data_IF_497351275440
#
_entry.id   IF_497351275440
#
_cell.length_a   1.000
_cell.length_b   1.000
_cell.length_c   1.000
_cell.angle_alpha   90.00
_cell.angle_beta   90.00
_cell.angle_gamma   90.00
#
_symmetry.space_group_name_H-M   'P 1'
#
loop_
_entity.id
_entity.type
_entity.pdbx_description
1 polymer ?
#
# COMPACT_ATOMS: atom_id res chain seq x y z
N UNK A 1 -3.56 59.27 -34.30
CA UNK A 1 -2.64 60.78 -34.81
C UNK A 1 -1.64 60.39 -34.76
N UNK A 2 -0.73 59.80 -35.27
CA UNK A 2 -0.33 59.61 -36.41
C UNK A 2 0.97 58.18 -36.12
N UNK A 3 1.26 57.18 -37.36
CA UNK A 3 2.40 57.26 -38.31
C UNK A 3 3.27 56.82 -37.93
N UNK A 4 4.53 56.11 -38.00
CA UNK A 4 4.73 55.66 -39.14
C UNK A 4 6.34 54.81 -39.08
N UNK A 5 6.79 53.78 -39.71
CA UNK A 5 7.16 53.13 -40.98
C UNK A 5 8.18 53.14 -41.27
N UNK A 6 9.02 51.96 -41.60
CA UNK A 6 10.46 51.99 -42.49
C UNK A 6 11.90 51.66 -41.60
N UNK A 7 11.98 50.50 -41.49
CA UNK A 7 12.57 49.58 -42.51
C UNK A 7 14.36 50.19 -42.96
N UNK A 8 14.66 48.93 -43.59
CA UNK A 8 16.15 49.09 -44.43
C UNK A 8 17.10 49.32 -44.33
N UNK A 9 18.08 48.67 -44.63
CA UNK A 9 18.90 47.95 -45.57
C UNK A 9 19.80 47.08 -45.40
N UNK A 10 19.68 45.99 -45.95
CA UNK A 10 21.29 45.00 -46.95
C UNK A 10 22.54 45.82 -46.54
N UNK A 11 23.84 45.31 -46.72
CA UNK A 11 23.84 43.40 -47.05
C UNK A 11 25.91 43.07 -47.48
N UNK A 12 26.41 42.29 -47.71
CA UNK A 12 26.81 41.71 -49.00
C UNK A 12 27.93 40.54 -47.94
N UNK A 13 27.95 39.43 -48.18
CA UNK A 13 28.84 39.03 -49.04
C UNK A 13 30.34 38.47 -49.07
N UNK A 14 31.09 37.38 -49.10
CA UNK A 14 30.90 35.78 -49.91
C UNK A 14 32.45 35.65 -48.77
N UNK A 15 32.76 34.02 -48.56
CA UNK A 15 33.15 33.09 -49.99
C UNK A 15 33.55 31.64 -49.40
N UNK A 16 32.93 30.79 -50.12
CA UNK A 16 33.97 29.24 -49.90
C UNK A 16 35.16 28.93 -50.33
N UNK A 17 35.33 27.57 -49.10
CA UNK A 17 35.60 26.13 -49.71
C UNK A 17 36.71 25.44 -48.65
N UNK A 18 36.33 24.40 -48.13
CA UNK A 18 36.78 22.96 -48.75
C UNK A 18 36.03 22.09 -47.71
N UNK A 19 36.16 20.93 -48.11
CA UNK A 19 35.79 19.49 -47.37
C UNK A 19 37.20 18.86 -47.99
N UNK A 20 37.80 18.19 -46.85
CA UNK A 20 36.84 16.29 -47.40
C UNK A 20 37.48 15.27 -45.75
N UNK A 21 35.99 14.97 -45.71
CA UNK A 21 35.67 13.15 -45.63
C UNK A 21 36.42 12.91 -44.08
N UNK A 22 35.57 11.87 -43.22
CA UNK A 22 35.76 11.16 -42.26
C UNK A 22 34.63 10.47 -42.07
N UNK A 23 34.06 9.42 -42.32
CA UNK A 23 33.06 8.59 -42.04
C UNK A 23 32.23 8.21 -40.63
N UNK A 24 30.73 7.90 -40.93
CA UNK A 24 30.10 6.94 -39.89
C UNK A 24 30.15 7.37 -38.67
N UNK A 25 28.94 7.52 -38.24
CA UNK A 25 28.61 7.07 -37.04
C UNK A 25 27.20 7.18 -36.51
N UNK A 26 26.41 6.70 -37.86
CA UNK A 26 25.07 6.56 -37.58
C UNK A 26 24.67 4.67 -37.03
N UNK A 27 25.36 4.72 -35.61
CA UNK A 27 24.77 3.90 -35.00
C UNK A 27 23.50 3.58 -34.59
N UNK A 28 22.53 2.65 -34.87
CA UNK A 28 21.48 2.21 -34.34
C UNK A 28 20.37 2.54 -33.62
N UNK A 29 20.52 3.89 -33.32
CA UNK A 29 19.64 4.53 -31.72
C UNK A 29 17.90 4.38 -32.19
N UNK A 30 17.82 3.36 -33.27
CA UNK A 30 16.08 3.29 -34.12
C UNK A 30 15.80 1.68 -33.90
N UNK A 31 16.63 0.96 -33.54
CA UNK A 31 15.73 -0.34 -33.70
C UNK A 31 15.37 -1.49 -32.74
N UNK A 32 15.59 -0.75 -31.67
CA UNK A 32 14.99 -1.69 -30.51
C UNK A 32 13.14 -1.41 -30.32
N UNK A 33 11.82 -2.16 -30.60
CA UNK A 33 11.26 -1.62 -30.34
C UNK A 33 11.10 -1.40 -28.68
N UNK A 34 9.81 -0.94 -28.23
CA UNK A 34 9.51 -0.17 -27.11
C UNK A 34 9.28 -1.17 -25.92
N UNK A 35 10.09 -1.22 -24.90
CA UNK A 35 10.09 -2.51 -24.08
C UNK A 35 8.51 -3.28 -23.82
N UNK A 36 7.65 -3.81 -24.21
CA UNK A 36 6.65 -4.44 -24.10
C UNK A 36 6.65 -5.09 -22.58
N UNK A 37 6.84 -4.45 -21.72
CA UNK A 37 6.18 -4.62 -20.79
C UNK A 37 5.13 -5.56 -20.42
N UNK A 38 5.70 -6.97 -19.98
CA UNK A 38 4.50 -8.00 -19.83
C UNK A 38 3.65 -7.29 -18.31
N UNK A 39 2.04 -7.22 -19.07
CA UNK A 39 0.96 -6.75 -18.41
C UNK A 39 1.26 -8.34 -17.14
N UNK A 40 1.51 -7.91 -16.15
CA UNK A 40 1.56 -8.88 -14.87
C UNK A 40 -0.18 -9.16 -14.56
N UNK A 41 -0.67 -10.08 -14.81
CA UNK A 41 -1.77 -10.51 -15.35
C UNK A 41 -2.14 -10.79 -13.71
N UNK A 42 -1.26 -11.24 -12.50
CA UNK A 42 -1.85 -12.18 -11.32
C UNK A 42 -0.28 -11.74 -10.71
N UNK A 43 -0.66 -10.86 -9.00
CA UNK A 43 0.04 -10.83 -7.91
C UNK A 43 0.97 -11.66 -7.27
N UNK A 44 1.94 -11.65 -7.00
CA UNK A 44 2.48 -12.78 -6.05
C UNK A 44 1.79 -12.44 -4.71
N UNK A 45 1.91 -13.20 -3.78
CA UNK A 45 1.41 -13.13 -2.66
C UNK A 45 2.92 -13.47 -1.46
N UNK A 46 3.61 -14.18 -2.05
CA UNK A 46 4.55 -14.66 -1.22
C UNK A 46 5.88 -14.25 -1.78
N UNK A 47 7.35 -13.51 -1.44
CA UNK A 47 8.07 -13.59 -2.08
C UNK A 47 8.71 -14.02 -1.31
N UNK A 48 10.25 -14.27 -2.86
CA UNK A 48 11.80 -15.62 -2.01
C UNK A 48 12.40 -14.65 -2.36
N UNK A 49 12.90 -14.04 -1.68
CA UNK A 49 14.24 -13.33 -2.31
C UNK A 49 15.49 -13.37 -1.63
N UNK A 50 15.30 -13.54 -0.44
CA UNK A 50 15.95 -14.40 0.87
C UNK A 50 15.73 -15.04 2.48
N UNK A 51 14.66 -14.45 2.59
CA UNK A 51 13.14 -15.09 3.39
C UNK A 51 11.73 -14.97 2.54
N UNK A 52 11.05 -15.63 2.93
CA UNK A 52 9.85 -15.81 2.75
C UNK A 52 9.38 -13.95 3.06
N UNK A 53 8.36 -13.33 2.80
CA UNK A 53 7.99 -11.95 2.74
C UNK A 53 6.40 -11.93 2.14
N UNK A 54 5.66 -11.25 2.70
CA UNK A 54 4.46 -10.90 2.30
C UNK A 54 4.81 -9.85 1.20
N UNK A 55 4.30 -9.67 0.14
CA UNK A 55 3.85 -9.10 -0.77
C UNK A 55 3.05 -7.65 -0.57
N UNK A 56 3.73 -6.16 -0.13
CA UNK A 56 3.21 -4.87 0.54
C UNK A 56 1.22 -4.95 -0.29
N UNK A 57 1.69 -5.01 -1.79
CA UNK A 57 0.73 -5.14 -2.73
C UNK A 57 -0.40 -5.84 -2.66
N UNK A 58 -0.13 -7.37 -2.61
CA UNK A 58 -0.76 -8.35 -1.83
C UNK A 58 -1.70 -8.10 -0.47
N UNK A 59 -1.09 -7.76 0.74
CA UNK A 59 -1.90 -7.07 1.65
C UNK A 59 -3.08 -5.91 1.44
N UNK A 60 -2.82 -5.13 0.61
CA UNK A 60 -3.50 -4.52 -0.37
C UNK A 60 -4.76 -4.98 -0.27
N UNK A 61 -4.53 -5.85 -1.40
CA UNK A 61 -5.67 -6.29 -2.24
C UNK A 61 -6.64 -7.01 -1.77
N UNK A 62 -6.00 -8.03 -0.51
CA UNK A 62 -6.63 -8.88 0.43
C UNK A 62 -7.72 -7.98 1.72
N UNK A 63 -6.87 -6.86 1.85
CA UNK A 63 -7.30 -6.02 2.71
C UNK A 63 -8.65 -5.20 2.12
N UNK A 64 -8.64 -4.74 1.31
CA UNK A 64 -9.78 -4.76 0.50
C UNK A 64 -11.36 -5.54 -0.12
N UNK A 65 -10.93 -6.84 0.27
CA UNK A 65 -11.80 -7.89 0.36
C UNK A 65 -12.25 -7.96 1.72
N UNK A 66 -11.84 -7.73 2.85
CA UNK A 66 -12.16 -7.98 4.16
C UNK A 66 -13.23 -8.24 4.53
N UNK A 67 -13.64 -9.07 5.52
CA UNK A 67 -15.09 -8.89 6.37
C UNK A 67 -15.06 -8.36 7.78
N UNK A 68 -15.23 -7.18 8.09
CA UNK A 68 -14.77 -7.14 9.50
C UNK A 68 -15.82 -6.88 10.33
N UNK A 69 -15.44 -7.09 12.25
CA UNK A 69 -16.99 -6.74 12.89
C UNK A 69 -15.66 -6.22 14.15
N UNK A 70 -16.41 -5.08 14.49
CA UNK A 70 -15.80 -3.89 15.47
C UNK A 70 -16.75 -3.32 16.56
N UNK A 71 -16.31 -4.25 17.83
CA UNK A 71 -17.04 -3.85 18.80
C UNK A 71 -16.41 -2.92 19.76
N UNK A 72 -16.87 -2.43 20.98
CA UNK A 72 -16.72 -1.57 21.72
C UNK A 72 -17.12 -0.88 22.61
N UNK A 73 -16.54 -0.72 23.72
CA UNK A 73 -17.51 0.09 24.84
C UNK A 73 -15.94 0.25 26.10
N UNK A 74 -16.33 0.89 26.81
CA UNK A 74 -15.66 1.45 28.29
C UNK A 74 -15.18 0.72 29.59
N UNK A 75 -14.22 0.53 29.53
CA UNK A 75 -14.13 -0.51 31.16
C UNK A 75 -14.57 0.56 31.94
N UNK A 76 -15.07 -0.28 32.84
CA UNK A 76 -15.52 0.29 34.19
C UNK A 76 -15.10 -0.53 35.63
N UNK A 77 -13.58 0.41 35.61
CA UNK A 77 -12.54 -0.55 36.73
C UNK A 77 -11.97 0.26 37.06
N UNK A 78 -11.13 0.16 38.18
CA UNK A 78 -10.07 1.13 38.72
C UNK A 78 -8.68 1.01 38.19
N UNK A 79 -8.78 1.96 36.58
CA UNK A 79 -7.42 2.82 36.61
C UNK A 79 -7.22 3.87 37.75
N UNK A 80 -5.79 3.41 38.24
CA UNK A 80 -5.61 4.34 39.68
C UNK A 80 -5.76 6.20 39.33
N UNK A 81 -5.85 6.56 38.37
CA UNK A 81 -5.89 8.20 38.23
C UNK A 81 -7.66 8.39 37.69
N UNK A 82 -8.64 7.66 38.18
CA UNK A 82 -9.98 7.94 37.89
C UNK A 82 -10.30 8.35 36.71
N UNK A 83 -9.78 7.78 35.50
CA UNK A 83 -9.84 7.95 33.96
C UNK A 83 -10.90 6.47 33.36
N UNK A 84 -11.28 6.68 32.79
CA UNK A 84 -11.71 5.54 32.35
C UNK A 84 -11.73 5.21 30.74
N UNK A 85 -10.70 4.25 30.83
CA UNK A 85 -10.04 3.57 29.77
C UNK A 85 -10.97 3.03 28.66
N UNK A 86 -10.90 2.85 27.32
CA UNK A 86 -11.77 2.27 26.06
C UNK A 86 -11.53 1.04 25.66
N UNK A 87 -11.93 0.47 24.78
CA UNK A 87 -11.88 -0.46 24.30
C UNK A 87 -12.40 -0.84 23.05
N UNK A 88 -11.84 -1.43 22.13
CA UNK A 88 -12.04 -2.35 21.04
C UNK A 88 -12.06 -3.52 20.76
N UNK A 89 -12.83 -4.62 19.97
CA UNK A 89 -12.67 -5.79 20.14
C UNK A 89 -12.35 -5.89 18.38
N UNK A 90 -12.06 -6.09 17.23
CA UNK A 90 -12.14 -6.49 15.62
C UNK A 90 -11.41 -7.40 15.78
N UNK A 91 -13.05 -8.25 15.02
CA UNK A 91 -12.15 -9.14 14.08
C UNK A 91 -12.00 -9.37 12.06
N UNK A 92 -11.14 -9.39 11.49
CA UNK A 92 -10.90 -9.30 11.02
C UNK A 92 -10.97 -11.06 9.41
N UNK A 93 -12.09 -10.97 8.91
CA UNK A 93 -11.57 -12.41 7.84
C UNK A 93 -11.22 -11.66 6.51
N UNK A 94 -10.14 -12.97 5.87
CA UNK A 94 -9.50 -13.02 4.63
C UNK A 94 -10.20 -14.07 4.06
N UNK A 95 -10.87 -13.78 3.03
CA UNK A 95 -11.13 -15.17 1.99
C UNK A 95 -10.49 -15.40 0.90
N UNK A 96 -9.35 -16.31 0.74
CA UNK A 96 -8.67 -16.49 0.11
C UNK A 96 -9.33 -16.88 -1.64
N UNK A 97 -10.39 -17.78 -1.04
CA UNK A 97 -10.69 -18.29 -2.39
C UNK A 97 -11.84 -17.27 -2.95
N UNK A 98 -12.05 -16.10 -2.43
CA UNK A 98 -13.09 -14.82 -2.73
C UNK A 98 -11.96 -14.28 -3.58
N UNK A 99 -10.96 -13.95 -3.40
CA UNK A 99 -9.66 -13.29 -4.28
C UNK A 99 -8.94 -14.25 -4.84
N UNK A 100 -9.78 -15.40 -5.57
CA UNK A 100 -9.47 -16.26 -6.59
C UNK A 100 -8.94 -15.65 -8.20
N UNK A 101 -7.72 -15.98 -8.40
CA UNK A 101 -7.65 -15.14 -10.10
C UNK A 101 -7.02 -13.68 -9.86
N UNK A 102 -6.98 -13.05 -8.68
CA UNK A 102 -5.83 -11.90 -8.40
C UNK A 102 -4.25 -12.46 -8.09
N UNK A 103 -4.66 -13.69 -7.08
CA UNK A 103 -2.94 -14.11 -7.04
C UNK A 103 -2.42 -15.04 -8.11
N UNK A 104 -1.56 -15.00 -7.74
CA UNK A 104 -0.53 -16.54 -8.53
C UNK A 104 -0.74 -17.85 -7.88
N UNK A 105 -0.34 -17.60 -6.39
CA UNK A 105 -0.83 -19.14 -5.83
C UNK A 105 -2.16 -18.98 -5.60
N UNK A 106 -2.19 -20.94 -5.05
CA UNK A 106 -3.23 -21.20 -5.22
C UNK A 106 -4.00 -20.98 -4.18
N UNK A 107 -5.57 -20.43 -4.02
CA UNK A 107 -6.11 -19.96 -2.88
C UNK A 107 -6.54 -21.51 -1.88
N UNK A 108 -5.34 -21.90 -1.48
CA UNK A 108 -5.74 -23.07 -0.76
C UNK A 108 -5.62 -23.06 0.96
N UNK A 109 -5.53 -24.17 1.50
CA UNK A 109 -4.98 -24.29 3.20
C UNK A 109 -3.50 -23.93 2.94
N UNK A 110 -2.57 -24.65 2.25
CA UNK A 110 -1.35 -24.58 2.56
C UNK A 110 -1.12 -22.74 2.34
N UNK A 111 -1.37 -22.50 1.53
CA UNK A 111 -0.90 -20.88 1.09
C UNK A 111 -1.35 -19.74 2.37
N UNK A 112 -3.19 -20.51 3.02
CA UNK A 112 -3.19 -19.34 3.77
C UNK A 112 -2.77 -19.83 5.11
N UNK A 113 -2.49 -21.08 5.57
CA UNK A 113 -1.88 -21.56 6.48
C UNK A 113 0.00 -20.68 6.52
N UNK A 114 0.61 -20.03 5.06
CA UNK A 114 1.74 -19.88 4.99
C UNK A 114 1.66 -18.07 5.22
N UNK A 115 0.27 -17.44 4.97
CA UNK A 115 0.10 -15.96 5.09
C UNK A 115 0.04 -15.57 6.36
N UNK A 116 -0.91 -16.58 6.95
CA UNK A 116 -1.08 -16.46 8.19
C UNK A 116 0.33 -16.31 9.25
N UNK A 117 1.20 -17.47 8.77
CA UNK A 117 2.26 -16.68 9.64
C UNK A 117 3.46 -15.64 9.44
N UNK A 118 3.31 -15.30 7.75
CA UNK A 118 3.75 -13.98 7.64
C UNK A 118 3.35 -12.78 7.93
N UNK A 119 2.08 -12.44 8.48
CA UNK A 119 0.95 -11.68 9.06
C UNK A 119 1.22 -11.35 10.42
N UNK A 120 1.95 -12.50 11.27
CA UNK A 120 1.91 -12.19 12.45
C UNK A 120 2.68 -11.46 13.47
N UNK A 121 3.73 -11.18 12.43
CA UNK A 121 4.56 -9.99 13.23
C UNK A 121 4.89 -8.75 12.28
N UNK A 122 2.91 -8.57 10.91
CA UNK A 122 3.34 -7.41 10.17
C UNK A 122 3.47 -6.22 10.89
N UNK A 123 4.17 -5.26 10.76
CA UNK A 123 3.88 -3.90 11.29
C UNK A 123 2.72 -3.11 10.57
N UNK A 124 2.92 -3.85 9.09
CA UNK A 124 1.58 -3.10 7.90
C UNK A 124 0.28 -3.62 8.18
N UNK A 125 0.00 -4.63 8.55
CA UNK A 125 -1.55 -5.06 9.65
C UNK A 125 -1.33 -4.74 10.65
N UNK A 126 -0.42 -4.61 11.53
CA UNK A 126 -0.39 -3.40 13.52
C UNK A 126 -1.28 -2.12 12.82
N UNK A 127 -0.72 -1.27 11.66
CA UNK A 127 -1.19 -0.40 11.35
C UNK A 127 -2.57 0.41 10.48
N UNK A 128 -2.86 -0.78 10.05
CA UNK A 128 -4.01 -1.36 9.16
C UNK A 128 -5.14 -1.22 9.97
N UNK A 129 -5.03 -2.40 11.31
CA UNK A 129 -5.56 -2.96 12.16
C UNK A 129 -6.10 -1.97 13.37
N UNK A 130 -5.34 -0.71 13.59
CA UNK A 130 -4.77 0.59 14.89
C UNK A 130 -5.75 1.32 13.83
N UNK A 131 -5.72 1.87 12.64
CA UNK A 131 -6.42 2.51 11.34
C UNK A 131 -8.03 2.33 11.69
N UNK A 132 -8.34 0.67 11.68
CA UNK A 132 -9.31 0.19 11.30
C UNK A 132 -10.41 0.42 12.67
N UNK A 133 -9.55 0.27 13.97
CA UNK A 133 -10.37 0.66 15.31
C UNK A 133 -10.57 2.01 15.89
N UNK A 134 -9.36 3.41 15.11
CA UNK A 134 -8.94 4.12 15.50
C UNK A 134 -10.57 5.16 15.43
N UNK A 135 -11.77 5.09 14.30
CA UNK A 135 -13.15 5.92 14.36
C UNK A 135 -13.79 5.25 15.90
N UNK A 136 -13.76 4.18 16.12
CA UNK A 136 -14.85 3.13 17.23
C UNK A 136 -14.57 4.38 18.62
N UNK A 137 -12.67 4.01 18.67
CA UNK A 137 -12.44 4.35 19.71
C UNK A 137 -12.57 6.16 20.15
N UNK A 138 -12.67 6.82 18.79
CA UNK A 138 -12.96 8.31 19.21
C UNK A 138 -13.87 8.63 19.21
N UNK A 139 -15.31 7.83 18.88
CA UNK A 139 -16.56 8.18 19.05
C UNK A 139 -16.72 7.66 20.54
N UNK A 140 -16.20 6.79 20.98
CA UNK A 140 -16.42 5.92 22.35
C UNK A 140 -15.37 7.00 23.53
N UNK A 141 -14.62 7.94 23.13
CA UNK A 141 -14.05 8.27 24.07
C UNK A 141 -13.89 10.40 23.84
N UNK A 142 -15.26 10.21 23.02
CA UNK A 142 -15.92 11.64 22.93
C UNK A 142 -14.11 12.49 22.13
N UNK A 143 -13.11 12.10 21.12
CA UNK A 143 -11.68 12.79 20.96
C UNK A 143 -11.45 12.80 19.98
N UNK A 144 -10.92 13.97 19.62
CA UNK A 144 -10.30 13.57 17.75
C UNK A 144 -9.42 11.81 17.22
N UNK A 145 -9.86 11.32 16.53
CA UNK A 145 -8.57 10.36 16.01
C UNK A 145 -7.47 10.89 16.03
N UNK A 146 -6.99 11.78 16.05
CA UNK A 146 -5.14 12.13 16.20
C UNK A 146 -4.84 12.52 17.40
N UNK A 147 -5.69 12.23 18.49
CA UNK A 147 -5.30 12.71 20.10
C UNK A 147 -5.28 11.16 20.54
N UNK A 148 -5.39 10.31 19.74
CA UNK A 148 -5.93 8.73 20.27
C UNK A 148 -4.56 8.10 20.19
N UNK A 149 -3.71 7.84 21.72
CA UNK A 149 -2.75 6.53 22.06
C UNK A 149 -3.15 5.50 22.04
N UNK A 150 -3.23 4.70 21.06
CA UNK A 150 -3.85 2.97 20.86
C UNK A 150 -2.61 1.98 20.84
N UNK A 151 -3.27 1.08 21.92
CA UNK A 151 -2.35 0.01 22.21
C UNK A 151 -3.06 -1.02 21.35
N UNK A 152 -2.42 -2.06 20.75
CA UNK A 152 -3.24 -2.63 19.69
C UNK A 152 -2.46 -4.25 20.47
N UNK A 153 -2.83 -5.82 20.46
CA UNK A 153 -2.28 -7.24 20.43
C UNK A 153 -3.17 -7.67 19.65
N UNK A 154 -3.12 -8.51 18.63
CA UNK A 154 -3.83 -9.06 17.35
C UNK A 154 -3.17 -10.51 17.55
N UNK A 155 -4.42 -11.27 17.18
CA UNK A 155 -3.67 -12.67 16.78
C UNK A 155 -4.05 -13.34 15.34
N UNK A 156 -3.32 -13.77 14.53
CA UNK A 156 -3.76 -14.04 13.17
C UNK A 156 -3.85 -15.71 13.50
N UNK A 157 -4.63 -16.16 12.23
CA UNK A 157 -4.98 -18.23 12.33
C UNK A 157 -5.26 -18.17 11.16
N UNK A 158 -4.90 -19.35 10.16
CA UNK A 158 -5.44 -19.79 8.98
C UNK A 158 -6.81 -20.53 9.80
N UNK A 159 -8.19 -20.72 8.63
CA UNK A 159 -9.28 -21.91 9.13
C UNK A 159 -9.60 -22.05 7.77
N UNK A 160 -8.88 -23.26 6.66
CA UNK A 160 -9.29 -23.83 5.76
C UNK A 160 -8.53 -22.56 4.41
N UNK A 161 -9.42 -21.74 4.04
CA UNK A 161 -8.83 -20.67 2.81
C UNK A 161 -8.89 -19.25 3.46
N UNK A 162 -9.76 -19.06 4.87
CA UNK A 162 -9.61 -17.78 5.41
C UNK A 162 -8.18 -17.84 6.37
N UNK A 163 -7.80 -16.54 6.38
CA UNK A 163 -7.12 -15.82 7.38
C UNK A 163 -8.20 -14.63 8.64
N UNK A 164 -8.15 -15.32 9.85
CA UNK A 164 -8.78 -14.55 10.89
C UNK A 164 -7.96 -14.35 11.91
N UNK A 165 -7.92 -12.51 12.10
CA UNK A 165 -7.42 -11.74 12.47
C UNK A 165 -8.17 -11.29 13.71
N UNK A 166 -7.70 -11.45 15.37
CA UNK A 166 -8.51 -10.97 15.98
C UNK A 166 -7.86 -10.29 16.57
N UNK A 167 -8.08 -9.17 16.99
CA UNK A 167 -7.44 -7.57 17.67
C UNK A 167 -8.49 -7.50 19.13
N UNK A 168 -7.43 -6.85 20.01
CA UNK A 168 -8.07 -5.95 20.99
C UNK A 168 -7.38 -4.86 21.09
N UNK A 169 -8.07 -3.70 21.10
CA UNK A 169 -7.45 -2.55 21.32
C UNK A 169 -7.90 -1.32 22.08
N UNK A 170 -7.05 -0.53 22.84
CA UNK A 170 -7.38 -0.06 24.01
C UNK A 170 -6.58 1.54 23.92
N UNK A 171 -7.37 2.53 24.56
CA UNK A 171 -6.89 3.62 24.22
C UNK A 171 -6.77 4.20 25.67
N UNK A 172 -6.01 4.61 26.82
CA UNK A 172 -6.07 5.52 27.80
C UNK A 172 -6.07 6.92 27.56
N UNK A 173 -7.26 7.30 28.21
CA UNK A 173 -6.98 9.25 28.75
C UNK A 173 -5.18 8.98 29.22
N UNK A 174 -4.83 10.51 28.25
CA UNK A 174 -3.96 11.39 28.73
C UNK A 174 -3.62 11.81 30.30
#
# INVERSE_FOLDING_TARGET
>A
MSDTSSAKIRAASAQRSTTPSGPANQGAAGLLPPPTWSRVRRLSLIRREVREVLAPKALDLLWGRREEIIEGGREIGRLRSGSAGYFATVMVTLDLHACRGLFSEPADVATALRLSELMRDSEDLHGRLVDLVRPQLAALSQRSPAELEISLEFRVRADGTRILIDGDAMTTPA
#
